data_IF_961723728179
#
_entry.id   IF_961723728179
#
_cell.length_a   1.000
_cell.length_b   1.000
_cell.length_c   1.000
_cell.angle_alpha   90.00
_cell.angle_beta   90.00
_cell.angle_gamma   90.00
#
_symmetry.space_group_name_H-M   'P 1'
#
loop_
_entity.id
_entity.type
_entity.pdbx_description
1 polymer ?
#
# COMPACT_ATOMS: atom_id res chain seq x y z
N UNK A 1 8.38 2.27 25.81
CA UNK A 1 8.78 0.73 24.81
C UNK A 1 8.99 0.87 23.44
N UNK A 2 10.72 0.81 22.76
CA UNK A 2 11.00 1.59 21.73
C UNK A 2 10.54 0.85 20.65
N UNK A 3 10.05 1.58 19.41
CA UNK A 3 9.33 1.10 18.60
C UNK A 3 10.23 0.16 17.53
N UNK A 4 9.66 -0.81 16.90
CA UNK A 4 10.50 -1.84 16.76
C UNK A 4 10.55 -0.99 14.97
N UNK A 5 11.88 -0.34 14.50
CA UNK A 5 12.02 0.33 13.42
C UNK A 5 11.81 -1.16 12.37
N UNK A 6 10.96 -0.97 11.58
CA UNK A 6 10.27 -1.85 10.92
C UNK A 6 11.72 -1.97 9.91
N UNK A 7 12.35 -2.99 9.38
CA UNK A 7 13.51 -3.28 8.63
C UNK A 7 13.66 -2.32 7.17
N UNK A 8 14.15 -1.62 6.73
CA UNK A 8 13.81 -1.62 5.47
C UNK A 8 14.99 -2.52 4.41
N UNK A 9 14.22 -2.67 3.18
CA UNK A 9 14.53 -3.83 2.42
C UNK A 9 15.93 -3.45 2.21
N UNK A 10 16.85 -4.21 2.13
CA UNK A 10 18.46 -4.34 1.88
C UNK A 10 18.21 -3.46 0.35
N UNK A 11 19.28 -2.05 -0.03
CA UNK A 11 19.20 -1.70 -0.44
C UNK A 11 20.24 -2.26 -1.47
N UNK A 12 19.92 -2.78 -2.39
CA UNK A 12 20.99 -3.25 -4.14
C UNK A 12 21.06 -1.66 -5.07
N UNK A 13 22.20 -1.80 -4.86
CA UNK A 13 22.95 -0.57 -6.02
C UNK A 13 22.44 -0.62 -7.32
N UNK A 14 21.58 -0.36 -8.23
CA UNK A 14 21.28 -0.20 -9.38
C UNK A 14 19.89 0.25 -9.90
N UNK A 15 18.95 0.61 -9.23
CA UNK A 15 17.77 0.91 -9.47
C UNK A 15 17.29 1.96 -9.20
N UNK A 16 16.35 3.04 -10.41
CA UNK A 16 15.90 4.46 -10.83
C UNK A 16 15.19 3.77 -9.25
N UNK A 17 14.97 5.55 -8.73
CA UNK A 17 13.72 5.48 -8.28
C UNK A 17 12.21 5.23 -8.26
N UNK A 18 12.03 3.89 -8.05
CA UNK A 18 10.65 3.01 -8.62
C UNK A 18 10.11 3.90 -6.76
N UNK A 19 8.67 4.46 -7.50
CA UNK A 19 7.84 4.48 -6.35
C UNK A 19 7.65 3.54 -5.02
N UNK A 20 8.00 3.79 -3.98
CA UNK A 20 8.37 3.14 -2.87
C UNK A 20 6.81 3.45 -1.69
N UNK A 21 5.74 2.98 -1.20
CA UNK A 21 5.13 3.00 -0.87
C UNK A 21 4.90 2.13 0.64
N UNK A 22 4.45 2.98 1.63
CA UNK A 22 4.19 2.51 3.07
C UNK A 22 2.76 2.29 3.62
N UNK A 23 2.51 1.38 3.78
CA UNK A 23 0.72 1.34 4.49
C UNK A 23 0.99 0.86 5.57
N UNK A 24 0.20 1.47 6.74
CA UNK A 24 0.36 1.96 7.78
C UNK A 24 -1.06 1.62 8.84
N UNK A 25 -1.43 0.98 10.11
CA UNK A 25 -2.68 0.89 10.51
C UNK A 25 -2.32 0.60 12.20
N UNK A 26 -2.71 1.29 12.73
CA UNK A 26 -2.65 1.84 14.30
C UNK A 26 -0.92 2.13 14.50
N UNK A 27 -0.17 2.58 14.08
CA UNK A 27 0.74 3.11 14.40
C UNK A 27 1.89 1.81 13.61
N UNK A 28 1.59 0.67 13.23
CA UNK A 28 2.16 -0.35 13.21
C UNK A 28 2.08 -0.62 10.92
N UNK A 29 3.57 -0.85 10.80
CA UNK A 29 3.62 -1.30 9.22
C UNK A 29 2.63 -2.62 8.89
N UNK A 30 1.83 -2.26 8.19
CA UNK A 30 1.20 -3.41 7.50
C UNK A 30 1.77 -3.97 5.59
N UNK A 31 1.79 -3.25 5.40
CA UNK A 31 3.11 -3.59 4.19
C UNK A 31 3.92 -2.16 3.60
N UNK A 32 4.75 -2.82 2.89
CA UNK A 32 6.08 -1.75 2.05
C UNK A 32 6.63 -2.26 1.01
N UNK A 33 6.48 -1.55 0.03
CA UNK A 33 7.05 -1.88 -1.47
C UNK A 33 6.85 -1.14 -2.61
N UNK A 34 6.50 -1.53 -3.86
CA UNK A 34 5.74 -1.00 -5.02
C UNK A 34 4.75 -0.51 -4.76
N UNK A 35 4.11 0.85 -5.11
CA UNK A 35 2.44 0.64 -5.17
C UNK A 35 1.45 -0.38 -5.67
N UNK A 36 1.89 -1.14 -6.72
CA UNK A 36 1.14 -2.86 -7.35
C UNK A 36 1.01 -3.93 -6.48
N UNK A 37 2.37 -3.65 -5.47
CA UNK A 37 2.41 -4.59 -4.62
C UNK A 37 1.88 -4.29 -3.25
N UNK A 38 1.39 -3.48 -2.70
CA UNK A 38 0.96 -2.61 -1.07
C UNK A 38 -0.48 -2.34 -1.59
N UNK A 39 -0.46 -1.60 -2.26
CA UNK A 39 -2.26 -1.52 -2.92
C UNK A 39 -2.84 -2.57 -3.35
N UNK A 40 -3.59 -3.14 -2.67
CA UNK A 40 -4.89 -4.03 -2.92
C UNK A 40 -6.14 -3.99 -2.25
N UNK A 41 -6.46 -4.58 -3.06
CA UNK A 41 -8.31 -4.39 -2.52
C UNK A 41 -8.49 -5.42 -0.93
N UNK A 42 -7.99 -6.03 -0.56
CA UNK A 42 -8.00 -6.76 0.24
C UNK A 42 -7.50 -5.81 1.86
N UNK A 43 -6.15 -5.16 1.46
CA UNK A 43 -5.72 -4.39 2.16
C UNK A 43 -6.16 -2.43 2.03
N UNK A 44 -6.87 -2.39 1.03
CA UNK A 44 -8.09 -1.65 1.29
C UNK A 44 -8.84 -2.04 2.09
N UNK A 45 -9.60 -2.77 2.28
CA UNK A 45 -10.51 -3.10 3.14
C UNK A 45 -10.25 -3.35 4.31
N UNK A 46 -8.89 -3.73 4.90
CA UNK A 46 -8.32 -4.27 5.88
C UNK A 46 -8.16 -2.69 6.86
N UNK A 47 -7.41 -2.02 5.93
CA UNK A 47 -6.83 -0.89 6.38
C UNK A 47 -7.64 0.12 6.16
N UNK A 48 -7.83 0.79 5.16
CA UNK A 48 -9.06 1.94 5.42
C UNK A 48 -10.60 1.57 5.27
N UNK A 49 -11.11 -0.05 5.44
CA UNK A 49 -12.71 -0.39 5.65
C UNK A 49 -13.73 0.04 4.72
N UNK A 50 -12.61 -0.48 3.46
CA UNK A 50 -13.43 0.55 1.98
C UNK A 50 -13.37 -1.42 1.51
N UNK A 51 -14.48 -1.48 0.06
CA UNK A 51 -14.55 -2.18 -0.78
C UNK A 51 -14.11 -1.17 -1.59
N UNK A 52 -13.46 -1.61 -2.95
CA UNK A 52 -13.02 -0.82 -3.71
C UNK A 52 -11.84 -1.67 -5.03
N UNK A 53 -11.57 -1.52 -6.16
CA UNK A 53 -11.01 -2.16 -6.83
C UNK A 53 -9.55 -1.26 -7.75
N UNK A 54 -8.66 -1.88 -7.61
CA UNK A 54 -7.39 -1.32 -7.90
C UNK A 54 -7.10 -1.02 -9.71
N UNK A 55 -7.46 -0.41 -10.37
CA UNK A 55 -7.06 -0.36 -11.95
C UNK A 55 -5.89 0.49 -12.10
N UNK A 56 -5.30 -0.27 -13.94
CA UNK A 56 -4.65 0.73 -14.34
C UNK A 56 -5.40 1.80 -14.95
N UNK A 57 -4.98 3.27 -14.96
CA UNK A 57 -5.83 4.04 -16.30
C UNK A 57 -4.96 3.84 -17.62
N UNK A 58 -5.59 4.54 -18.65
CA UNK A 58 -5.10 4.78 -19.98
C UNK A 58 -3.60 5.33 -19.76
N UNK A 59 -3.28 5.61 -19.30
CA UNK A 59 -1.83 6.13 -18.86
C UNK A 59 -0.74 5.29 -18.16
N UNK A 60 -1.05 4.43 -17.48
CA UNK A 60 -0.87 2.75 -16.96
C UNK A 60 -0.19 3.50 -15.11
N UNK A 61 -1.49 4.59 -14.75
CA UNK A 61 -1.10 4.70 -13.11
C UNK A 61 -1.89 4.16 -12.82
N UNK A 62 -2.02 3.39 -11.63
CA UNK A 62 -2.56 2.72 -10.58
C UNK A 62 -3.87 4.19 -10.02
N UNK A 63 -5.06 3.87 -10.12
CA UNK A 63 -6.31 4.39 -9.38
C UNK A 63 -6.95 3.47 -8.56
N UNK A 64 -7.76 3.63 -7.99
CA UNK A 64 -8.48 2.87 -6.71
C UNK A 64 -9.56 3.72 -7.13
N UNK A 65 -11.11 3.06 -6.99
CA UNK A 65 -12.03 3.31 -7.39
C UNK A 65 -12.92 2.52 -6.01
N UNK A 66 -13.32 3.35 -5.32
CA UNK A 66 -14.49 2.58 -4.26
C UNK A 66 -15.41 2.61 -4.41
N UNK A 67 -16.35 1.27 -4.34
CA UNK A 67 -17.49 1.23 -4.28
C UNK A 67 -18.17 0.91 -3.37
N UNK A 68 -17.75 1.52 -2.06
CA UNK A 68 -18.43 1.64 -0.43
C UNK A 68 -17.82 1.58 0.69
N UNK A 69 -18.11 2.02 1.76
CA UNK A 69 -18.00 1.74 2.90
C UNK A 69 -17.86 0.28 3.58
N UNK A 70 -17.53 -0.53 4.63
CA UNK A 70 -17.79 -1.47 4.79
C UNK A 70 -18.55 -1.06 6.21
N UNK A 71 -19.39 -1.17 6.58
CA UNK A 71 -20.31 -0.93 7.84
C UNK A 71 -20.06 -2.18 8.55
N UNK A 72 -19.22 -1.62 9.90
CA UNK A 72 -19.47 -2.18 11.40
C UNK A 72 -20.38 -2.47 12.02
#
# INVERSE_FOLDING_TARGET
AAGTRPAAPSRGLGEEPKSHVLMLKDGRLVASGAPETVITAERLAEVYRVRGRVERCSQGKLQVVLDGVIAV
#
